data_IF_925794182444
#
_entry.id   IF_925794182444
#
_cell.length_a   1.000
_cell.length_b   1.000
_cell.length_c   1.000
_cell.angle_alpha   90.00
_cell.angle_beta   90.00
_cell.angle_gamma   90.00
#
_symmetry.space_group_name_H-M   'P 1'
#
loop_
_entity.id
_entity.type
_entity.pdbx_description
1 polymer ?
#
# COMPACT_ATOMS: atom_id res chain seq x y z
N UNK A 1 -75.84 -26.34 -9.70
CA UNK A 1 -74.32 -27.30 -10.20
C UNK A 1 -73.44 -26.48 -10.20
N UNK A 2 -72.42 -27.43 -9.72
CA UNK A 2 -70.49 -27.19 -9.74
C UNK A 2 -70.21 -25.61 -10.30
N UNK A 3 -69.54 -25.22 -9.10
CA UNK A 3 -68.11 -24.68 -8.90
C UNK A 3 -66.77 -25.79 -9.81
N UNK A 4 -65.78 -25.00 -10.88
CA UNK A 4 -64.51 -24.35 -10.12
C UNK A 4 -63.90 -23.29 -10.42
N UNK A 5 -63.04 -22.87 -9.38
CA UNK A 5 -61.64 -22.55 -8.87
C UNK A 5 -61.10 -22.84 -10.56
N UNK A 6 -60.21 -21.61 -10.46
CA UNK A 6 -59.00 -21.50 -11.22
C UNK A 6 -58.15 -20.33 -11.12
N UNK A 7 -57.00 -20.73 -10.69
CA UNK A 7 -55.88 -20.67 -9.69
C UNK A 7 -54.78 -19.93 -11.21
N UNK A 8 -54.11 -18.91 -10.78
CA UNK A 8 -52.90 -18.62 -11.26
C UNK A 8 -52.42 -17.06 -10.70
N UNK A 9 -51.22 -17.48 -9.50
CA UNK A 9 -50.07 -17.63 -10.02
C UNK A 9 -49.43 -16.17 -9.84
N UNK A 10 -48.84 -15.65 -8.74
CA UNK A 10 -47.82 -14.46 -8.09
C UNK A 10 -46.45 -15.07 -9.23
N UNK A 11 -46.34 -13.93 -9.95
CA UNK A 11 -44.80 -14.32 -10.38
C UNK A 11 -43.68 -12.88 -9.42
N UNK A 12 -43.44 -12.94 -8.98
CA UNK A 12 -42.24 -12.25 -7.91
C UNK A 12 -41.04 -12.40 -8.86
N UNK A 13 -40.33 -11.23 -9.61
CA UNK A 13 -38.80 -11.66 -10.64
C UNK A 13 -38.02 -11.12 -9.17
N UNK A 14 -37.31 -11.96 -8.28
CA UNK A 14 -36.31 -11.36 -7.79
C UNK A 14 -35.32 -11.52 -8.36
N UNK A 15 -34.94 -9.60 -8.38
CA UNK A 15 -33.33 -9.47 -8.59
C UNK A 15 -32.16 -9.81 -7.91
N UNK A 16 -31.38 -10.88 -8.48
CA UNK A 16 -30.36 -11.37 -7.55
C UNK A 16 -29.04 -10.71 -7.80
N UNK A 17 -29.10 -9.47 -6.63
CA UNK A 17 -27.37 -8.34 -5.98
C UNK A 17 -26.90 -9.48 -6.18
N UNK A 18 -25.50 -9.69 -7.62
CA UNK A 18 -24.56 -10.18 -7.37
C UNK A 18 -23.60 -9.43 -6.23
N UNK A 19 -23.58 -9.65 -5.28
CA UNK A 19 -22.58 -9.51 -3.89
C UNK A 19 -21.55 -10.03 -4.08
N UNK A 20 -20.61 -9.14 -4.98
CA UNK A 20 -18.96 -9.42 -5.74
C UNK A 20 -18.32 -9.69 -3.93
N UNK A 21 -18.10 -11.09 -3.16
CA UNK A 21 -17.30 -11.19 -2.43
C UNK A 21 -16.09 -10.34 -2.75
N UNK A 22 -15.97 -9.50 -1.84
CA UNK A 22 -14.52 -8.92 -1.61
C UNK A 22 -13.79 -10.08 -0.66
N UNK A 23 -12.49 -9.94 -1.63
CA UNK A 23 -11.59 -11.29 -1.11
C UNK A 23 -11.30 -10.76 0.61
N UNK A 24 -11.67 -11.63 1.14
CA UNK A 24 -11.08 -11.42 2.70
C UNK A 24 -9.81 -11.43 2.78
N UNK A 25 -9.40 -10.00 3.69
CA UNK A 25 -8.29 -8.95 3.56
C UNK A 25 -6.89 -10.16 3.76
N UNK A 26 -6.13 -10.27 2.58
CA UNK A 26 -4.93 -11.53 2.89
C UNK A 26 -4.08 -11.06 4.11
N UNK A 27 -4.15 -12.41 4.83
CA UNK A 27 -3.16 -11.68 6.09
C UNK A 27 -2.31 -12.12 5.31
N UNK A 28 -1.32 -10.70 5.67
CA UNK A 28 0.18 -10.06 5.28
C UNK A 28 1.05 -11.82 6.21
N UNK A 29 2.38 -12.00 5.17
CA UNK A 29 2.99 -13.03 5.86
C UNK A 29 3.71 -12.32 7.25
N UNK A 30 4.62 -12.65 8.07
CA UNK A 30 4.80 -12.86 8.72
C UNK A 30 5.48 -11.32 9.24
N UNK A 31 6.97 -11.41 7.33
CA UNK A 31 7.69 -10.39 7.92
C UNK A 31 7.01 -9.22 6.88
N UNK A 32 5.85 -9.00 5.87
CA UNK A 32 5.46 -8.25 5.64
C UNK A 32 5.06 -7.11 6.40
N UNK A 33 4.46 -7.78 7.70
CA UNK A 33 3.83 -6.97 9.01
C UNK A 33 4.52 -6.58 9.49
N UNK A 34 5.86 -6.14 9.73
CA UNK A 34 7.35 -5.82 10.41
C UNK A 34 7.45 -4.39 9.55
N UNK A 35 7.52 -4.75 7.89
CA UNK A 35 8.12 -4.15 7.03
C UNK A 35 6.81 -2.88 6.88
N UNK A 36 5.28 -3.22 6.83
CA UNK A 36 4.10 -2.23 7.16
C UNK A 36 4.27 -1.44 8.41
N UNK A 37 4.76 -1.96 9.63
CA UNK A 37 5.12 -0.98 10.51
C UNK A 37 5.92 0.20 10.35
N UNK A 38 6.95 -0.36 10.15
CA UNK A 38 8.07 0.29 9.73
C UNK A 38 7.96 1.74 8.54
N UNK A 39 6.98 1.27 7.94
CA UNK A 39 6.32 2.32 6.60
C UNK A 39 5.29 2.92 7.27
N UNK A 40 4.57 2.47 8.47
CA UNK A 40 3.58 3.56 9.05
C UNK A 40 4.08 4.77 9.90
N UNK A 41 5.41 5.06 9.77
CA UNK A 41 6.37 6.31 10.04
C UNK A 41 5.31 6.69 11.54
N UNK A 42 5.49 5.79 12.34
CA UNK A 42 4.33 6.18 13.77
C UNK A 42 5.17 6.88 14.08
N UNK A 43 4.45 7.85 15.08
CA UNK A 43 5.17 8.80 16.05
C UNK A 43 5.97 8.21 17.02
N UNK A 44 7.06 9.22 16.85
CA UNK A 44 8.39 9.03 18.13
C UNK A 44 9.00 7.11 17.79
N UNK A 45 8.68 6.70 16.30
CA UNK A 45 9.31 5.32 15.62
C UNK A 45 10.82 5.73 15.46
N UNK A 46 11.54 4.74 15.23
CA UNK A 46 12.90 4.90 14.86
C UNK A 46 13.42 3.72 13.91
N UNK A 47 13.88 3.27 13.48
CA UNK A 47 14.91 2.69 12.63
C UNK A 47 16.45 2.69 12.65
N UNK A 48 17.35 1.80 12.47
CA UNK A 48 18.37 2.00 11.98
C UNK A 48 18.50 0.67 10.81
N UNK A 49 19.71 1.07 9.70
CA UNK A 49 19.63 0.49 8.73
C UNK A 49 19.51 -0.88 8.73
N UNK A 50 20.05 -1.87 9.42
CA UNK A 50 20.33 -3.16 9.90
C UNK A 50 18.43 -3.51 9.38
N UNK A 51 17.81 -2.72 10.72
CA UNK A 51 16.65 -2.87 11.20
C UNK A 51 15.40 -2.78 9.50
N UNK A 52 15.66 -1.54 9.01
CA UNK A 52 14.58 -1.61 7.88
C UNK A 52 15.19 -2.74 6.76
N UNK A 53 16.63 -3.43 6.61
CA UNK A 53 16.87 -4.45 5.55
C UNK A 53 16.39 -5.32 6.31
N UNK A 54 16.62 -6.01 6.92
CA UNK A 54 15.97 -7.54 7.86
C UNK A 54 14.60 -7.35 7.46
N UNK A 55 13.94 -6.26 7.87
CA UNK A 55 12.16 -6.29 7.74
C UNK A 55 11.82 -6.50 5.96
N UNK A 56 12.85 -5.57 5.03
CA UNK A 56 12.69 -5.95 3.42
C UNK A 56 13.30 -7.63 3.31
N UNK A 57 13.94 -7.69 4.23
CA UNK A 57 14.45 -9.28 4.21
C UNK A 57 13.30 -10.50 3.94
N UNK A 58 13.00 -10.24 5.55
CA UNK A 58 11.84 -11.13 5.79
C UNK A 58 10.54 -10.96 5.10
N UNK A 59 10.23 -9.92 4.27
CA UNK A 59 9.00 -9.42 3.56
C UNK A 59 9.25 -10.51 2.32
N UNK A 60 10.66 -10.80 2.07
CA UNK A 60 11.12 -11.40 0.59
C UNK A 60 11.54 -10.90 -0.52
N UNK A 61 12.22 -9.55 -0.07
CA UNK A 61 12.79 -8.90 -0.92
C UNK A 61 14.64 -9.22 -1.14
N UNK A 62 15.66 -9.39 -2.23
CA UNK A 62 16.59 -9.52 -1.84
C UNK A 62 17.15 -8.11 -2.29
N UNK A 63 18.74 -8.13 -1.77
CA UNK A 63 19.40 -6.99 -2.02
C UNK A 63 20.22 -7.06 -3.36
N UNK A 64 20.03 -5.87 -4.30
CA UNK A 64 20.31 -6.21 -5.64
C UNK A 64 22.25 -5.15 -6.22
N UNK A 65 22.57 -5.69 -6.87
CA UNK A 65 23.48 -4.82 -7.33
C UNK A 65 22.92 -3.34 -7.50
N UNK A 66 23.70 -2.18 -6.52
CA UNK A 66 22.88 -1.00 -6.44
C UNK A 66 22.62 -0.49 -5.60
N UNK A 67 21.98 -1.10 -4.64
CA UNK A 67 21.70 -1.51 -3.21
C UNK A 67 20.20 -1.05 -2.75
N UNK A 68 19.29 -1.36 -3.97
CA UNK A 68 17.58 -1.27 -4.10
C UNK A 68 17.72 -3.08 -3.88
N UNK A 69 16.41 -3.21 -3.08
CA UNK A 69 15.56 -4.08 -2.95
C UNK A 69 14.14 -4.65 -3.46
N UNK A 70 14.53 -5.69 -4.19
CA UNK A 70 13.43 -6.18 -5.04
C UNK A 70 13.51 -8.10 -4.47
N UNK A 71 12.04 -8.41 -5.42
CA UNK A 71 11.06 -9.37 -4.91
C UNK A 71 12.27 -10.21 -6.10
N UNK A 72 12.31 -11.93 -5.35
CA UNK A 72 13.13 -12.54 -5.98
C UNK A 72 12.30 -13.76 -6.45
N UNK A 73 11.68 -14.51 -6.10
CA UNK A 73 10.94 -16.24 -6.27
C UNK A 73 9.66 -15.65 -6.81
N UNK A 74 8.85 -14.79 -5.54
CA UNK A 74 7.76 -14.36 -5.60
C UNK A 74 7.27 -13.23 -5.68
N UNK A 75 5.99 -12.51 -5.82
CA UNK A 75 5.45 -11.40 -6.19
C UNK A 75 5.28 -11.15 -4.23
N UNK A 76 5.57 -10.07 -3.75
CA UNK A 76 5.34 -9.37 -2.60
C UNK A 76 4.28 -8.63 -2.60
N UNK A 77 3.05 -8.48 -1.67
CA UNK A 77 2.35 -7.99 -1.44
C UNK A 77 1.90 -6.76 0.06
N UNK A 78 2.30 -5.61 -0.78
CA UNK A 78 1.97 -4.49 0.39
C UNK A 78 1.33 -3.64 0.06
N UNK A 79 0.38 -3.52 1.47
CA UNK A 79 -1.14 -2.10 1.11
C UNK A 79 -1.78 -2.80 0.11
N UNK A 80 -2.06 -4.28 -0.41
CA UNK A 80 -3.11 -4.00 -1.56
C UNK A 80 -2.35 -3.59 -3.09
N UNK A 81 -1.12 -3.34 -3.06
CA UNK A 81 -0.57 -3.51 -4.38
C UNK A 81 0.81 -4.21 -4.60
N UNK A 82 1.40 -4.56 -5.52
CA UNK A 82 2.90 -5.72 -5.65
C UNK A 82 3.66 -4.78 -5.67
N UNK A 83 4.76 -5.09 -4.52
CA UNK A 83 6.04 -4.18 -4.10
C UNK A 83 6.69 -4.71 -5.80
N UNK A 84 7.57 -3.57 -6.45
CA UNK A 84 8.43 -3.22 -7.39
C UNK A 84 10.00 -3.72 -7.12
N UNK A 85 9.89 -2.72 -6.25
CA UNK A 85 11.56 -2.45 -5.43
C UNK A 85 11.43 -1.77 -4.06
N UNK A 86 12.26 -1.49 -3.40
CA UNK A 86 12.09 -0.56 -2.29
C UNK A 86 13.46 -0.55 -2.11
N UNK A 87 13.87 1.17 -1.29
CA UNK A 87 15.26 1.57 -1.32
C UNK A 87 15.40 1.93 0.68
N UNK A 88 16.82 1.97 1.41
CA UNK A 88 16.68 2.25 2.35
C UNK A 88 17.96 3.40 2.04
N UNK A 89 17.85 4.58 2.75
CA UNK A 89 18.48 6.10 3.24
C UNK A 89 18.84 6.12 4.59
N UNK A 90 20.20 5.91 5.47
CA UNK A 90 20.61 6.27 6.38
C UNK A 90 22.07 6.80 6.98
N UNK A 91 21.07 8.25 6.34
CA UNK A 91 22.39 9.35 6.42
C UNK A 91 22.28 10.22 7.74
N UNK A 92 23.59 10.75 7.90
CA UNK A 92 23.71 11.78 8.94
C UNK A 92 22.48 13.04 8.21
N UNK A 93 21.02 13.38 8.97
CA UNK A 93 20.51 14.23 8.86
C UNK A 93 19.00 13.63 8.31
N UNK A 94 19.02 12.30 7.68
CA UNK A 94 17.59 11.86 7.07
C UNK A 94 17.58 9.98 7.23
N UNK A 95 16.53 9.96 7.70
CA UNK A 95 16.44 8.22 7.58
C UNK A 95 15.61 8.02 6.76
N UNK A 96 14.94 7.18 5.42
CA UNK A 96 14.17 6.76 4.75
C UNK A 96 13.85 5.44 4.65
N UNK A 97 12.90 5.11 4.70
CA UNK A 97 12.33 3.59 4.03
C UNK A 97 10.95 3.58 2.79
N UNK A 98 11.71 3.46 2.00
CA UNK A 98 10.77 3.47 0.64
C UNK A 98 10.52 2.39 0.53
N UNK A 99 9.11 2.43 -0.18
CA UNK A 99 8.56 0.71 -1.11
C UNK A 99 7.80 1.47 -2.25
N UNK A 100 8.20 1.03 -3.55
CA UNK A 100 7.40 0.74 -4.79
C UNK A 100 6.09 0.06 -5.04
N UNK A 101 5.38 0.57 -5.85
CA UNK A 101 3.94 -1.15 -5.67
C UNK A 101 3.57 -0.26 -7.21
N UNK A 102 3.00 -1.67 -7.72
CA UNK A 102 2.16 -1.51 -8.96
C UNK A 102 1.17 -2.13 -8.60
N UNK A 103 0.03 -1.64 -9.18
CA UNK A 103 -1.75 -2.51 -9.53
C UNK A 103 -2.56 -1.83 -8.05
N UNK A 104 -1.88 -0.67 -7.49
CA UNK A 104 -2.66 0.52 -6.46
C UNK A 104 -2.06 1.89 -6.59
N UNK A 105 -3.29 2.57 -6.81
CA UNK A 105 -3.62 4.02 -6.85
C UNK A 105 -2.99 4.61 -5.41
N UNK A 106 -2.27 5.90 -5.80
CA UNK A 106 -1.64 6.92 -5.04
C UNK A 106 -2.58 7.53 -3.83
N UNK A 107 -4.02 7.87 -4.55
CA UNK A 107 -5.01 8.71 -3.89
C UNK A 107 -5.83 7.87 -2.92
N UNK A 108 -5.90 6.31 -3.68
CA UNK A 108 -6.88 5.29 -2.67
C UNK A 108 -5.80 4.56 -1.37
N UNK A 109 -4.75 4.89 -1.94
CA UNK A 109 -3.66 4.47 -0.68
C UNK A 109 -3.59 5.45 0.20
N UNK A 110 -3.12 6.74 -0.09
CA UNK A 110 -3.02 8.09 0.50
C UNK A 110 -4.35 7.81 1.48
N UNK A 111 -5.49 7.87 1.07
CA UNK A 111 -7.00 8.23 2.00
C UNK A 111 -6.95 6.70 2.69
N UNK A 112 -6.93 5.41 2.50
CA UNK A 112 -6.08 4.06 3.15
C UNK A 112 -5.48 4.16 4.56
N UNK A 113 -4.24 5.31 4.13
CA UNK A 113 -3.30 5.57 5.40
C UNK A 113 -3.64 7.04 6.18
N UNK A 114 -4.65 7.82 5.68
CA UNK A 114 -5.31 9.25 6.08
C UNK A 114 -4.13 10.17 6.00
N UNK A 115 -3.12 10.03 4.65
CA UNK A 115 -2.57 11.31 4.31
C UNK A 115 -3.20 11.87 3.16
N UNK A 116 -4.05 13.04 3.63
CA UNK A 116 -4.78 14.11 2.60
C UNK A 116 -4.27 15.01 2.51
N UNK A 117 -3.08 15.30 2.88
CA UNK A 117 -2.40 16.81 2.33
C UNK A 117 -1.62 16.74 1.05
N UNK A 118 -1.88 17.23 -0.46
CA UNK A 118 -1.32 17.26 -1.15
C UNK A 118 0.02 17.61 -1.41
N UNK A 119 0.76 16.68 -2.01
CA UNK A 119 2.43 17.15 -1.95
C UNK A 119 2.55 18.54 -3.34
N UNK A 120 2.38 19.41 -3.03
CA UNK A 120 2.79 20.49 -4.56
C UNK A 120 4.36 20.56 -4.99
N UNK A 121 5.12 20.18 -3.62
CA UNK A 121 6.29 19.74 -4.60
C UNK A 121 6.95 18.68 -4.98
N UNK A 122 5.66 17.79 -5.26
CA UNK A 122 6.20 16.58 -5.83
C UNK A 122 6.12 16.83 -7.39
N UNK A 123 6.81 16.67 -8.36
CA UNK A 123 7.21 16.38 -9.58
C UNK A 123 6.69 15.26 -10.49
N UNK A 124 5.35 14.61 -10.15
CA UNK A 124 4.59 13.64 -10.58
C UNK A 124 3.55 14.12 -11.28
N UNK A 125 3.03 13.33 -12.26
CA UNK A 125 1.81 13.35 -13.05
C UNK A 125 0.22 13.30 -12.44
N UNK A 126 0.30 12.63 -11.63
CA UNK A 126 -0.49 12.49 -10.90
C UNK A 126 -0.37 13.15 -9.17
N UNK A 127 -1.43 13.54 -8.44
CA UNK A 127 -1.19 14.17 -7.68
C UNK A 127 -0.44 12.87 -6.26
N UNK A 128 0.60 13.10 -6.04
CA UNK A 128 1.20 12.88 -4.53
C UNK A 128 1.19 13.48 -2.74
N UNK A 129 1.01 12.48 -1.80
CA UNK A 129 0.42 13.02 -0.67
C UNK A 129 1.45 13.20 0.38
N UNK A 130 1.48 14.04 1.52
CA UNK A 130 2.65 13.78 2.48
C UNK A 130 1.16 14.18 4.14
N UNK A 131 2.24 13.52 4.72
CA UNK A 131 1.29 14.14 5.79
C UNK A 131 2.47 13.80 7.17
N UNK A 132 2.69 14.61 7.93
CA UNK A 132 3.43 15.28 9.18
C UNK A 132 2.91 14.31 10.27
N UNK A 133 3.78 13.31 10.93
CA UNK A 133 3.03 12.55 11.86
C UNK A 133 3.38 13.16 13.13
N UNK A 134 4.71 13.57 13.25
CA UNK A 134 4.97 14.72 14.50
C UNK A 134 6.53 15.80 13.96
N UNK A 135 7.06 16.03 15.10
CA UNK A 135 7.82 17.19 14.22
C UNK A 135 9.58 16.26 13.82
N UNK A 136 9.59 15.26 13.41
CA UNK A 136 10.64 14.49 13.12
C UNK A 136 10.26 13.92 11.59
N UNK A 137 8.65 12.93 12.07
CA UNK A 137 7.97 11.75 10.80
C UNK A 137 7.09 12.55 10.00
N UNK A 138 7.29 12.32 8.49
CA UNK A 138 7.01 12.81 7.80
C UNK A 138 6.59 11.54 6.70
N UNK A 139 5.12 10.94 6.55
CA UNK A 139 4.77 9.87 5.88
C UNK A 139 4.54 10.55 4.29
N UNK A 140 4.92 9.76 3.20
CA UNK A 140 4.98 10.32 2.18
C UNK A 140 4.13 9.06 1.07
N UNK A 141 2.95 9.20 0.43
CA UNK A 141 1.85 8.44 -0.57
C UNK A 141 2.52 8.97 -1.68
N UNK A 142 3.21 8.60 -2.71
CA UNK A 142 4.10 9.62 -4.00
C UNK A 142 3.14 8.51 -5.43
N UNK A 143 2.42 9.43 -6.47
CA UNK A 143 2.09 8.90 -7.23
C UNK A 143 3.29 8.21 -8.27
N UNK A 144 3.31 7.24 -8.91
CA UNK A 144 4.22 6.97 -10.47
C UNK A 144 3.35 7.07 -11.57
N UNK A 145 4.09 7.35 -12.35
CA UNK A 145 3.40 6.97 -13.81
C UNK A 145 3.96 6.29 -14.97
N UNK A 146 3.98 6.01 -15.72
CA UNK A 146 4.37 4.57 -16.67
C UNK A 146 5.78 4.38 -16.81
N UNK A 147 6.33 5.76 -16.63
CA UNK A 147 7.80 6.16 -17.16
C UNK A 147 8.63 5.66 -15.66
N UNK A 148 8.26 5.52 -14.69
CA UNK A 148 8.77 5.40 -12.96
C UNK A 148 8.86 3.96 -13.03
N UNK A 149 8.02 3.53 -13.65
CA UNK A 149 7.81 1.84 -13.61
C UNK A 149 6.95 1.56 -12.52
N UNK A 150 6.35 2.29 -11.42
CA UNK A 150 5.39 1.77 -10.46
C UNK A 150 4.48 2.69 -10.54
N UNK A 151 2.83 2.52 -10.12
CA UNK A 151 1.95 3.01 -9.92
C UNK A 151 1.29 3.98 -8.38
N UNK A 152 2.32 3.39 -7.66
CA UNK A 152 2.32 4.39 -6.13
C UNK A 152 3.54 4.24 -5.26
N UNK A 153 3.85 5.06 -4.39
CA UNK A 153 4.59 4.39 -3.57
C UNK A 153 4.97 4.98 -2.04
N UNK A 154 5.54 4.49 -0.82
CA UNK A 154 5.44 4.91 0.17
C UNK A 154 6.39 4.82 0.85
N UNK A 155 6.91 6.16 1.30
CA UNK A 155 7.83 6.63 2.18
C UNK A 155 7.66 7.02 3.57
N UNK A 156 8.49 6.12 4.49
CA UNK A 156 8.74 7.20 5.77
C UNK A 156 9.97 7.20 5.64
N UNK A 157 9.67 9.10 6.23
CA UNK A 157 10.48 10.16 6.35
C UNK A 157 11.44 10.69 8.12
N UNK A 158 12.20 9.98 8.55
CA UNK A 158 12.68 10.50 10.02
C UNK A 158 13.75 11.34 9.62
N UNK A 159 13.56 12.60 9.77
CA UNK A 159 14.42 13.59 9.94
C UNK A 159 14.88 13.79 11.40
N UNK A 160 16.23 13.95 12.10
CA UNK A 160 16.42 14.35 13.52
C UNK A 160 16.03 15.53 14.01
#
# INVERSE_FOLDING_TARGET
MKAPLAFTMFLAAFAAAQATHAAPPAIAPPGTATLEALLACKAGSNFNEAEAIDALQAAGLARKPGGTFEPEDKPVTLFGGIVTSADVNVAEGEKSLFVYLNGVDSKRLAKAWSVTAVNEHANTEEPSYVKAIDKRHTLHVIAGDDYEGYSAAVKCQITP
#
